data_IF_805496140492
#
_entry.id   IF_805496140492
#
_cell.length_a   1.000
_cell.length_b   1.000
_cell.length_c   1.000
_cell.angle_alpha   90.00
_cell.angle_beta   90.00
_cell.angle_gamma   90.00
#
_symmetry.space_group_name_H-M   'P 1'
#
loop_
_entity.id
_entity.type
_entity.pdbx_description
1 polymer ?
#
# COMPACT_ATOMS: atom_id res chain seq x y z
N UNK A 1 -16.37 1.87 4.47
CA UNK A 1 -15.36 2.13 3.41
C UNK A 1 -15.28 3.73 3.10
N UNK A 2 -14.05 3.93 3.02
CA UNK A 2 -14.05 5.20 2.61
C UNK A 2 -13.74 4.94 0.70
N UNK A 3 -14.41 5.98 0.03
CA UNK A 3 -14.04 5.59 -1.63
C UNK A 3 -12.17 5.93 -1.78
N UNK A 4 -11.67 5.06 -2.93
CA UNK A 4 -10.64 5.50 -3.62
C UNK A 4 -10.77 7.02 -4.61
N UNK A 5 -10.04 8.14 -4.10
CA UNK A 5 -9.78 9.28 -4.57
C UNK A 5 -8.71 9.29 -5.54
N UNK A 6 -8.80 10.58 -6.63
CA UNK A 6 -7.46 10.15 -7.09
C UNK A 6 -5.79 10.93 -6.80
N UNK A 7 -5.82 11.00 -5.51
CA UNK A 7 -4.83 11.01 -4.58
C UNK A 7 -4.32 10.08 -3.88
N UNK A 8 -5.24 8.77 -3.78
CA UNK A 8 -4.81 7.74 -3.36
C UNK A 8 -4.22 6.89 -4.50
N UNK A 9 -5.31 7.21 -5.75
CA UNK A 9 -4.30 6.29 -7.24
C UNK A 9 -2.86 6.59 -7.43
N UNK A 10 -2.83 8.30 -7.08
CA UNK A 10 -1.53 8.86 -7.39
C UNK A 10 -0.42 8.83 -6.73
N UNK A 11 -0.75 8.25 -5.42
CA UNK A 11 -0.01 7.71 -4.31
C UNK A 11 0.43 6.15 -4.49
N UNK A 12 -0.51 5.23 -5.34
CA UNK A 12 -1.12 3.71 -5.27
C UNK A 12 0.51 3.91 -6.20
N UNK A 13 0.25 4.57 -7.18
CA UNK A 13 1.11 5.09 -8.70
C UNK A 13 2.42 5.05 -8.46
N UNK A 14 2.73 5.84 -7.26
CA UNK A 14 4.08 6.12 -6.71
C UNK A 14 4.98 5.27 -6.37
N UNK A 15 4.18 4.29 -5.49
CA UNK A 15 4.89 2.92 -4.98
C UNK A 15 4.94 2.12 -5.76
N UNK A 16 4.68 2.32 -7.26
CA UNK A 16 5.38 0.93 -8.53
C UNK A 16 6.74 1.03 -8.39
N UNK A 17 7.49 1.51 -8.59
CA UNK A 17 9.07 1.62 -8.56
C UNK A 17 9.68 0.94 -7.19
N UNK A 18 8.86 0.51 -6.12
CA UNK A 18 8.78 -0.22 -5.20
C UNK A 18 8.38 -1.22 -4.83
N UNK A 19 7.47 -2.06 -5.61
CA UNK A 19 6.46 -2.63 -5.55
C UNK A 19 6.95 -3.73 -5.97
N UNK A 20 7.07 -3.26 -7.68
CA UNK A 20 7.34 -4.33 -8.80
C UNK A 20 8.25 -5.22 -8.75
N UNK A 21 9.26 -5.73 -8.14
CA UNK A 21 10.03 -6.87 -7.95
C UNK A 21 9.46 -7.57 -7.07
N UNK A 22 8.52 -7.53 -6.01
CA UNK A 22 7.48 -7.89 -5.13
C UNK A 22 6.25 -8.16 -5.75
N UNK A 23 6.43 -8.04 -7.17
CA UNK A 23 4.81 -9.15 -7.74
C UNK A 23 3.60 -8.43 -7.68
N UNK A 24 3.12 -7.18 -6.96
CA UNK A 24 2.08 -6.27 -6.71
C UNK A 24 1.28 -5.43 -7.39
N UNK A 25 0.62 -5.87 -7.40
CA UNK A 25 -0.93 -5.80 -8.53
C UNK A 25 -0.79 -4.34 -8.23
N UNK A 26 -1.82 -3.39 -9.37
CA UNK A 26 -2.44 -2.09 -8.57
C UNK A 26 -3.19 -2.04 -7.31
N UNK A 27 -4.24 -2.98 -7.47
CA UNK A 27 -4.91 -3.17 -6.06
C UNK A 27 -4.42 -3.40 -4.75
N UNK A 28 -2.92 -4.04 -4.80
CA UNK A 28 -2.07 -3.68 -3.48
C UNK A 28 -1.38 -3.18 -2.77
N UNK A 29 -1.46 -2.02 -4.19
CA UNK A 29 -1.10 -0.40 -3.94
C UNK A 29 -1.87 0.56 -3.47
N UNK A 30 -3.36 0.16 -3.74
CA UNK A 30 -4.00 1.24 -3.43
C UNK A 30 -4.81 1.33 -2.19
N UNK A 31 -4.29 -0.43 -1.30
CA UNK A 31 -4.73 -0.71 0.18
C UNK A 31 -4.30 0.24 0.93
N UNK A 32 -2.76 0.39 1.03
CA UNK A 32 -1.50 1.09 1.62
C UNK A 32 -1.63 2.80 1.52
N UNK A 33 -2.24 2.56 -0.16
CA UNK A 33 -2.53 4.33 -0.08
C UNK A 33 -3.66 4.80 0.18
N UNK A 34 -4.80 4.02 0.48
CA UNK A 34 -5.90 4.08 1.02
C UNK A 34 -5.33 4.65 2.84
N UNK A 35 -5.13 3.43 3.64
CA UNK A 35 -5.03 3.55 5.01
C UNK A 35 -3.76 4.48 5.50
N UNK A 36 -2.70 5.09 4.50
CA UNK A 36 -1.83 6.58 4.66
C UNK A 36 -3.10 7.31 4.92
N UNK A 37 -4.13 7.58 4.19
CA UNK A 37 -4.74 8.88 4.65
C UNK A 37 -5.06 9.34 6.14
N UNK A 38 -5.89 8.43 6.85
CA UNK A 38 -6.04 8.43 8.39
C UNK A 38 -4.85 8.30 9.03
N UNK A 39 -3.59 7.67 8.34
CA UNK A 39 -2.59 7.31 9.29
C UNK A 39 -2.58 6.37 10.03
N UNK A 40 -3.23 5.18 9.49
CA UNK A 40 -3.30 3.80 9.81
C UNK A 40 -2.69 3.07 9.70
N UNK A 41 -2.32 2.03 10.17
CA UNK A 41 -1.43 0.62 9.96
C UNK A 41 -2.79 -0.08 8.96
N UNK A 42 -2.07 -0.26 7.90
CA UNK A 42 -2.46 -0.83 6.55
C UNK A 42 -2.34 -2.43 6.89
N UNK A 43 -3.21 -3.28 7.24
CA UNK A 43 -3.16 -4.49 7.58
C UNK A 43 -3.08 -5.63 6.39
N UNK A 44 -2.21 -6.38 5.85
CA UNK A 44 -2.51 -7.04 5.07
C UNK A 44 -2.05 -8.67 5.48
N UNK A 45 -2.75 -9.88 4.52
CA UNK A 45 -2.31 -11.06 5.03
C UNK A 45 -1.46 -11.65 3.78
N UNK A 46 -0.76 -11.30 2.94
CA UNK A 46 0.15 -10.96 2.29
C UNK A 46 1.49 -10.58 2.49
N UNK A 47 2.27 -11.52 2.51
CA UNK A 47 3.61 -11.79 3.09
C UNK A 47 4.69 -11.10 1.95
N UNK A 48 4.48 -10.91 0.86
CA UNK A 48 4.91 -10.25 -0.53
C UNK A 48 5.08 -8.93 -0.19
N UNK A 49 4.72 -8.04 0.62
CA UNK A 49 4.91 -6.75 1.01
C UNK A 49 5.19 -6.45 2.31
N UNK A 50 6.18 -7.43 2.92
CA UNK A 50 7.23 -7.33 4.13
C UNK A 50 8.32 -6.77 3.69
N UNK A 51 8.96 -6.04 4.95
CA UNK A 51 10.09 -5.17 4.56
C UNK A 51 10.35 -3.96 3.55
N UNK A 52 8.69 -3.89 2.72
CA UNK A 52 8.89 -2.92 2.02
C UNK A 52 8.97 -1.72 2.53
N UNK A 53 9.71 -0.49 1.98
CA UNK A 53 9.55 1.21 2.25
C UNK A 53 8.64 1.43 1.25
N UNK A 54 7.65 2.05 1.98
CA UNK A 54 6.45 2.32 1.33
C UNK A 54 6.44 4.04 1.52
N UNK A 55 7.13 4.96 1.54
CA UNK A 55 7.01 5.90 1.47
C UNK A 55 6.65 6.79 3.12
N UNK A 56 7.21 5.52 4.18
CA UNK A 56 6.33 5.97 5.47
C UNK A 56 4.77 5.64 5.89
N UNK A 57 4.27 4.89 4.83
CA UNK A 57 3.04 3.81 5.14
C UNK A 57 3.56 2.91 5.71
N UNK A 58 2.92 2.89 7.24
CA UNK A 58 2.78 1.74 8.02
C UNK A 58 1.81 0.48 7.39
N UNK A 59 2.85 -0.63 7.37
CA UNK A 59 2.17 -1.77 6.71
C UNK A 59 2.32 -3.21 7.82
N UNK A 60 1.56 -3.57 8.56
CA UNK A 60 1.13 -4.96 9.54
C UNK A 60 0.68 -6.11 8.35
N UNK A 61 2.01 -6.89 8.66
CA UNK A 61 1.72 -8.05 7.77
C UNK A 61 1.08 -9.08 8.86
N UNK A 62 -0.42 -9.75 8.44
CA UNK A 62 -0.56 -11.16 9.63
C UNK A 62 -0.49 -12.47 8.58
N UNK A 63 0.15 -13.32 9.36
CA UNK A 63 0.42 -14.25 8.59
C UNK A 63 -0.14 -15.43 9.22
#
# INVERSE_FOLDING_TARGET
MQPLTAADAVTAAKLWTRTRGAGRSLRDRCCPALGARPALPTVIADTAGAGLDLDGITVQVIG
#
